data_IF_785210414171
#
_entry.id   IF_785210414171
#
_cell.length_a   1.000
_cell.length_b   1.000
_cell.length_c   1.000
_cell.angle_alpha   90.00
_cell.angle_beta   90.00
_cell.angle_gamma   90.00
#
_symmetry.space_group_name_H-M   'P 1'
#
loop_
_entity.id
_entity.type
_entity.pdbx_description
1 polymer ?
#
# COMPACT_ATOMS: atom_id res chain seq x y z
N UNK A 1 3.01 16.14 -1.49
CA UNK A 1 2.29 15.58 -0.43
C UNK A 1 1.34 16.31 0.55
N UNK A 2 0.05 15.45 0.60
CA UNK A 2 -1.15 16.21 0.59
C UNK A 2 -0.71 16.53 2.46
N UNK A 3 -1.18 18.14 3.24
CA UNK A 3 -0.82 18.80 4.42
C UNK A 3 -1.20 17.67 5.23
N UNK A 4 -2.11 16.95 5.35
CA UNK A 4 -2.80 15.96 6.46
C UNK A 4 -1.95 14.82 6.92
N UNK A 5 -0.42 14.79 6.28
CA UNK A 5 0.78 13.69 6.43
C UNK A 5 1.85 14.17 6.63
N UNK A 6 2.08 15.52 7.41
CA UNK A 6 2.92 16.71 6.94
C UNK A 6 3.59 16.39 8.78
N UNK A 7 2.71 16.67 9.58
CA UNK A 7 3.18 16.78 11.17
C UNK A 7 2.67 14.97 11.77
N UNK A 8 3.82 14.67 12.72
CA UNK A 8 3.65 13.76 13.73
C UNK A 8 3.92 13.80 15.06
N UNK A 9 3.09 14.49 16.27
CA UNK A 9 3.80 14.42 17.46
C UNK A 9 3.83 13.17 18.61
N UNK A 10 4.40 13.46 19.59
CA UNK A 10 5.13 12.51 20.62
C UNK A 10 3.37 12.74 21.86
N UNK A 11 2.68 13.74 21.60
CA UNK A 11 2.04 14.06 22.46
C UNK A 11 1.00 12.37 22.59
N UNK A 12 0.50 12.62 23.61
CA UNK A 12 -0.74 11.21 24.21
C UNK A 12 -1.57 11.25 23.21
N UNK A 13 -2.11 10.49 22.51
CA UNK A 13 -2.07 8.84 23.01
C UNK A 13 -0.30 8.39 22.58
N UNK A 14 0.01 8.76 22.06
CA UNK A 14 1.77 8.29 21.51
C UNK A 14 2.66 7.97 22.28
N UNK A 15 2.40 7.14 23.54
CA UNK A 15 3.15 6.90 24.58
C UNK A 15 3.91 6.20 24.76
N UNK A 16 4.06 5.22 23.77
CA UNK A 16 4.47 3.56 23.82
C UNK A 16 5.98 4.11 22.85
N UNK A 17 6.31 5.21 21.76
CA UNK A 17 6.92 5.23 20.74
C UNK A 17 8.43 5.68 20.88
N UNK A 18 8.72 5.42 22.57
CA UNK A 18 10.33 5.28 23.04
C UNK A 18 10.58 6.63 22.88
N UNK A 19 9.88 8.02 22.23
CA UNK A 19 9.93 9.08 22.12
C UNK A 19 10.57 9.49 20.82
N UNK A 20 10.31 8.05 19.77
CA UNK A 20 10.85 8.19 18.61
C UNK A 20 9.04 8.48 17.74
N UNK A 21 9.87 9.41 17.02
CA UNK A 21 8.98 9.76 15.76
C UNK A 21 9.07 9.04 14.52
N UNK A 22 7.72 8.81 13.92
CA UNK A 22 7.93 7.87 12.32
C UNK A 22 8.71 8.02 11.62
N UNK A 23 9.24 7.06 10.99
CA UNK A 23 10.53 7.09 10.09
C UNK A 23 9.79 8.27 8.92
N UNK A 24 10.49 9.27 7.58
CA UNK A 24 10.09 9.78 6.78
C UNK A 24 9.14 8.97 5.80
N UNK A 25 8.41 9.33 4.85
CA UNK A 25 7.99 8.51 4.07
C UNK A 25 8.66 8.77 2.62
N UNK A 26 10.43 8.47 2.43
CA UNK A 26 11.15 8.20 1.43
C UNK A 26 12.23 7.22 2.43
N UNK A 27 12.18 7.40 3.78
CA UNK A 27 13.26 6.06 4.49
C UNK A 27 11.81 4.43 4.61
N UNK A 28 10.50 4.87 4.79
CA UNK A 28 9.76 3.52 4.37
C UNK A 28 9.33 3.11 3.33
N UNK A 29 10.13 4.10 2.32
CA UNK A 29 9.73 3.63 1.02
C UNK A 29 8.93 2.41 0.23
N UNK A 30 7.44 3.44 0.93
CA UNK A 30 6.38 2.51 0.51
C UNK A 30 5.43 2.32 -0.80
N UNK A 31 5.21 1.41 -1.96
CA UNK A 31 4.80 1.17 -2.43
C UNK A 31 3.57 0.62 -3.07
N UNK A 32 2.47 0.84 -3.65
CA UNK A 32 1.47 0.11 -4.09
C UNK A 32 1.62 -0.40 -5.66
N UNK A 33 1.53 -1.54 -4.87
CA UNK A 33 1.41 -2.76 -5.76
C UNK A 33 -0.27 -3.17 -6.24
N UNK A 34 -0.52 -2.53 -7.41
CA UNK A 34 -1.58 -2.82 -8.25
C UNK A 34 -1.86 -4.33 -8.83
N UNK A 35 -2.52 -5.01 -8.13
CA UNK A 35 -2.96 -7.12 -8.91
C UNK A 35 -4.03 -6.51 -9.29
N UNK A 36 -4.71 -6.56 -10.65
CA UNK A 36 -5.77 -6.92 -11.35
C UNK A 36 -6.14 -8.41 -11.51
N UNK A 37 -7.14 -8.33 -12.54
CA UNK A 37 -7.26 -9.78 -13.53
C UNK A 37 -7.01 -10.13 -14.68
N UNK A 38 -6.21 -8.54 -15.18
CA UNK A 38 -5.41 -8.78 -16.20
C UNK A 38 -3.96 -8.44 -16.08
N UNK A 39 -3.26 -8.59 -14.76
CA UNK A 39 -2.30 -8.27 -14.63
C UNK A 39 -1.81 -9.21 -13.05
N UNK A 40 -2.12 -10.33 -12.91
CA UNK A 40 -2.30 -11.01 -11.41
C UNK A 40 -0.59 -11.06 -11.09
N UNK A 41 0.40 -11.31 -11.70
CA UNK A 41 1.77 -11.89 -11.90
C UNK A 41 2.29 -10.88 -11.39
N UNK A 42 2.42 -10.32 -12.55
CA UNK A 42 3.09 -8.48 -12.34
C UNK A 42 2.13 -7.39 -12.10
N UNK A 43 2.35 -7.07 -10.82
CA UNK A 43 1.54 -6.11 -10.53
C UNK A 43 2.30 -4.33 -11.43
N UNK A 44 1.35 -3.20 -11.47
CA UNK A 44 1.47 -2.33 -11.84
C UNK A 44 1.52 -0.98 -10.89
N UNK A 45 2.98 -0.26 -10.71
CA UNK A 45 3.49 0.30 -9.70
C UNK A 45 2.79 1.19 -9.68
N UNK A 46 1.80 2.49 -8.37
CA UNK A 46 1.04 3.54 -8.40
C UNK A 46 1.69 4.01 -7.50
N UNK A 47 1.24 5.30 -8.07
CA UNK A 47 2.29 6.61 -6.79
C UNK A 47 0.92 7.37 -6.21
N UNK A 48 0.79 7.60 -5.23
CA UNK A 48 -0.05 8.36 -4.46
C UNK A 48 0.35 9.88 -4.70
N UNK A 49 1.53 10.44 -5.25
CA UNK A 49 2.05 11.30 -5.88
C UNK A 49 1.88 11.71 -7.47
N UNK A 50 1.31 10.59 -8.26
CA UNK A 50 1.43 10.84 -9.49
C UNK A 50 -0.16 10.06 -9.82
N UNK A 51 -1.24 10.83 -10.24
CA UNK A 51 -2.58 10.02 -10.29
C UNK A 51 -2.64 9.74 -11.69
N UNK A 52 -1.65 9.90 -12.49
CA UNK A 52 -1.55 8.89 -14.17
C UNK A 52 -0.72 7.80 -13.81
N UNK A 53 -0.23 7.60 -12.46
CA UNK A 53 -0.23 6.25 -12.75
C UNK A 53 -1.33 5.24 -12.37
N UNK A 54 -2.31 5.70 -11.84
CA UNK A 54 -3.63 5.25 -11.34
C UNK A 54 -4.52 5.34 -12.83
N UNK A 55 -4.33 5.89 -13.54
CA UNK A 55 -5.58 6.53 -14.67
C UNK A 55 -5.02 5.57 -15.83
N UNK A 56 -3.52 5.50 -15.66
CA UNK A 56 -3.08 4.81 -17.00
C UNK A 56 -3.05 2.74 -16.79
N UNK A 57 -3.26 3.16 -15.22
CA UNK A 57 -3.02 1.43 -15.25
C UNK A 57 -4.92 0.60 -15.14
N UNK A 58 -4.27 -0.85 -14.55
CA UNK A 58 -5.71 -1.53 -14.88
C UNK A 58 -6.94 -1.19 -14.14
N UNK A 59 -6.31 -0.55 -13.00
CA UNK A 59 -7.78 -0.34 -12.05
C UNK A 59 -9.15 0.30 -13.05
N UNK A 60 -10.16 0.08 -11.88
CA UNK A 60 -11.76 0.01 -12.74
C UNK A 60 -12.29 0.62 -11.46
N UNK A 61 -12.79 1.93 -11.77
CA UNK A 61 -13.86 2.43 -10.87
C UNK A 61 -14.99 1.55 -10.10
N UNK A 62 -15.73 0.97 -11.56
CA UNK A 62 -16.52 -0.13 -11.25
C UNK A 62 -16.48 -1.48 -10.73
N UNK A 63 -15.25 -1.60 -10.34
CA UNK A 63 -14.76 -2.77 -9.25
C UNK A 63 -14.49 -2.44 -7.50
N UNK A 64 -14.39 -3.05 -7.22
CA UNK A 64 -14.06 -3.21 -5.08
C UNK A 64 -12.91 -3.09 -5.41
N UNK A 65 -11.63 -1.90 -4.88
CA UNK A 65 -10.69 -2.02 -4.37
C UNK A 65 -10.76 -2.74 -3.20
N UNK A 66 -9.64 -3.41 -2.68
CA UNK A 66 -8.75 -4.49 -1.66
C UNK A 66 -7.65 -4.25 -1.46
N UNK A 67 -6.93 -3.66 -0.17
CA UNK A 67 -5.63 -3.20 0.13
C UNK A 67 -5.44 -4.29 0.96
N UNK A 68 -4.26 -4.81 0.43
CA UNK A 68 -3.25 -6.02 1.69
C UNK A 68 -2.30 -5.15 1.54
N UNK A 69 -2.08 -5.39 3.47
CA UNK A 69 -0.64 -4.66 3.72
C UNK A 69 -0.26 -5.80 4.71
N UNK A 70 1.19 -5.57 4.54
CA UNK A 70 1.84 -6.36 5.48
C UNK A 70 2.14 -5.83 6.49
N UNK A 71 2.71 -6.97 7.33
CA UNK A 71 3.23 -6.51 8.86
C UNK A 71 4.62 -6.30 9.69
N UNK A 72 4.51 -6.73 10.87
CA UNK A 72 5.79 -6.55 11.23
C UNK A 72 6.64 -7.46 10.63
N UNK A 73 7.95 -7.27 10.51
CA UNK A 73 8.78 -8.26 10.10
C UNK A 73 8.67 -8.30 9.00
N UNK A 74 7.71 -8.41 7.86
CA UNK A 74 7.00 -8.74 6.76
C UNK A 74 7.32 -7.77 5.37
N UNK A 75 7.00 -8.29 4.38
CA UNK A 75 7.07 -7.82 3.58
C UNK A 75 6.22 -7.59 2.22
N UNK A 76 5.75 -6.81 1.26
CA UNK A 76 5.29 -7.34 -0.10
C UNK A 76 6.09 -8.51 -0.58
N UNK A 77 7.05 -9.61 -0.73
CA UNK A 77 7.26 -10.47 -1.39
C UNK A 77 7.49 -11.79 -0.70
N UNK A 78 6.37 -11.62 0.73
CA UNK A 78 6.33 -12.90 1.70
C UNK A 78 5.31 -13.67 1.11
N UNK A 79 5.52 -15.02 1.31
CA UNK A 79 5.00 -16.19 0.99
C UNK A 79 3.05 -15.74 0.57
N UNK A 80 2.78 -15.46 1.91
CA UNK A 80 1.00 -15.28 2.02
C UNK A 80 0.09 -14.08 1.13
N UNK A 81 1.16 -13.37 0.53
CA UNK A 81 0.52 -12.34 -0.22
C UNK A 81 0.13 -13.28 -1.75
N UNK A 82 1.05 -13.68 -2.93
CA UNK A 82 0.17 -14.38 -3.77
C UNK A 82 -1.05 -15.19 -3.57
N UNK A 83 -1.47 -15.90 -2.55
CA UNK A 83 -2.49 -16.60 -2.39
C UNK A 83 -3.75 -15.84 -2.18
N UNK A 84 -3.10 -14.75 -1.38
CA UNK A 84 -4.22 -13.81 -0.77
C UNK A 84 -4.68 -13.16 -2.39
N UNK A 85 -3.58 -12.60 -3.02
CA UNK A 85 -3.99 -11.93 -4.27
C UNK A 85 -4.93 -12.83 -5.50
N UNK A 86 -4.75 -14.11 -5.23
CA UNK A 86 -4.98 -15.12 -6.14
C UNK A 86 -6.82 -14.99 -5.67
N UNK A 87 -6.98 -15.53 -4.43
CA UNK A 87 -8.30 -15.83 -3.75
C UNK A 87 -9.00 -14.36 -4.11
N UNK A 88 -8.78 -13.56 -3.79
CA UNK A 88 -9.16 -12.08 -3.95
C UNK A 88 -9.86 -11.50 -5.97
N UNK A 89 -8.71 -12.17 -6.39
CA UNK A 89 -9.11 -12.03 -7.79
C UNK A 89 -9.42 -13.27 -8.58
N UNK A 90 -9.76 -14.07 -7.69
CA UNK A 90 -10.97 -15.35 -8.39
C UNK A 90 -12.41 -14.87 -8.79
N UNK A 91 -12.32 -15.14 -10.08
CA UNK A 91 -13.57 -14.99 -10.62
C UNK A 91 -14.67 -15.59 -10.10
N UNK A 92 -15.75 -15.02 -9.29
CA UNK A 92 -16.39 -16.42 -8.78
C UNK A 92 -17.77 -16.66 -10.37
#
# INVERSE_FOLDING_TARGET
MRREFQCFDLWPPYTNTNWHLPSSPSEQNIHFKLFTTHNRNNPQLLSAQDANSLRNSHWDANKQTKFIVHGFTDSSTNEWIPPMVNALLQKV
#
